data_IF_174857172559
#
_entry.id   IF_174857172559
#
_cell.length_a   1.000
_cell.length_b   1.000
_cell.length_c   1.000
_cell.angle_alpha   90.00
_cell.angle_beta   90.00
_cell.angle_gamma   90.00
#
_symmetry.space_group_name_H-M   'P 1'
#
loop_
_entity.id
_entity.type
_entity.pdbx_description
1 polymer ?
#
# COMPACT_ATOMS: atom_id res chain seq x y z
N UNK A 1 6.94 -7.41 3.89
CA UNK A 1 7.59 -8.03 5.05
C UNK A 1 7.69 -7.70 5.49
N UNK A 2 7.36 -8.21 7.27
CA UNK A 2 8.34 -7.36 8.95
C UNK A 2 8.91 -8.64 8.66
N UNK A 3 10.54 -7.84 8.91
CA UNK A 3 11.70 -8.54 9.01
C UNK A 3 11.51 -9.24 10.52
N UNK A 4 11.01 -10.25 10.80
CA UNK A 4 11.44 -10.42 12.46
C UNK A 4 13.05 -10.99 12.49
N UNK A 5 13.98 -10.24 12.35
CA UNK A 5 15.23 -10.28 11.88
C UNK A 5 16.11 -11.16 13.22
N UNK A 6 15.16 -11.31 14.46
CA UNK A 6 15.21 -12.53 15.73
C UNK A 6 15.33 -13.42 15.49
N UNK A 7 15.00 -14.73 14.90
CA UNK A 7 14.64 -15.40 14.89
C UNK A 7 15.26 -16.06 13.13
N UNK A 8 16.16 -15.08 13.06
CA UNK A 8 17.32 -15.21 11.38
C UNK A 8 18.86 -15.91 12.53
N UNK A 9 19.43 -16.96 11.79
CA UNK A 9 20.86 -16.62 12.64
C UNK A 9 22.06 -15.83 11.52
N UNK A 10 22.29 -15.07 12.79
CA UNK A 10 23.38 -14.11 12.49
C UNK A 10 22.82 -12.81 11.95
N UNK A 11 21.34 -12.42 12.96
CA UNK A 11 20.68 -11.02 13.02
C UNK A 11 20.67 -11.01 14.39
N UNK A 12 20.66 -9.66 14.83
CA UNK A 12 20.62 -9.98 16.49
C UNK A 12 19.78 -8.60 16.68
N UNK A 13 18.75 -7.75 15.67
CA UNK A 13 18.14 -6.90 15.93
C UNK A 13 16.71 -6.66 16.17
N UNK A 14 16.23 -6.09 17.10
CA UNK A 14 14.91 -6.00 17.38
C UNK A 14 14.38 -5.49 16.70
N UNK A 15 14.31 -4.34 15.48
CA UNK A 15 13.84 -3.40 14.46
C UNK A 15 13.05 -4.63 13.65
N UNK A 16 11.82 -4.42 13.71
CA UNK A 16 10.94 -4.96 12.30
C UNK A 16 11.00 -3.84 11.14
N UNK A 17 11.29 -2.92 11.58
CA UNK A 17 11.03 -1.67 10.41
C UNK A 17 12.63 -1.54 9.57
N UNK A 18 12.08 -2.08 8.32
CA UNK A 18 13.57 -2.16 7.30
C UNK A 18 14.30 -0.89 7.02
N UNK A 19 13.82 0.17 7.04
CA UNK A 19 14.69 1.45 6.77
C UNK A 19 15.70 1.87 8.37
N UNK A 20 15.32 0.83 9.23
CA UNK A 20 16.50 1.47 10.14
C UNK A 20 17.59 0.57 10.13
N UNK A 21 17.68 -0.55 9.25
CA UNK A 21 18.75 -1.39 9.01
C UNK A 21 20.01 -0.81 7.52
N UNK A 22 21.12 -0.85 7.63
CA UNK A 22 22.32 -0.58 6.88
C UNK A 22 21.62 -1.08 5.68
N UNK A 23 22.30 -0.49 3.92
CA UNK A 23 22.43 -1.29 3.16
C UNK A 23 22.86 -2.70 2.68
N UNK A 24 23.65 -3.29 3.31
CA UNK A 24 23.92 -4.66 3.77
C UNK A 24 23.14 -5.52 4.25
N UNK A 25 22.49 -5.17 5.37
CA UNK A 25 21.63 -5.95 6.25
C UNK A 25 20.25 -5.57 4.98
N UNK A 26 20.00 -4.66 5.04
CA UNK A 26 18.70 -4.76 3.69
C UNK A 26 18.56 -5.76 2.24
N UNK A 27 19.93 -5.68 1.83
CA UNK A 27 20.39 -6.79 0.80
C UNK A 27 19.76 -8.19 0.99
N UNK A 28 20.63 -8.64 2.15
CA UNK A 28 20.88 -9.58 2.60
C UNK A 28 19.38 -9.95 2.88
N UNK A 29 18.79 -9.50 3.61
CA UNK A 29 17.26 -10.05 3.98
C UNK A 29 16.22 -9.92 2.95
N UNK A 30 16.29 -8.65 2.09
CA UNK A 30 15.59 -8.80 1.10
C UNK A 30 15.80 -10.43 0.17
N UNK A 31 17.46 -11.05 0.15
CA UNK A 31 17.98 -12.04 -0.53
C UNK A 31 17.14 -13.40 -0.13
N UNK A 32 17.14 -13.39 1.03
CA UNK A 32 16.45 -14.20 1.77
C UNK A 32 15.36 -14.70 1.44
N UNK A 33 14.32 -13.49 1.47
CA UNK A 33 12.73 -13.55 1.35
C UNK A 33 12.86 -14.09 0.26
N UNK A 34 13.74 -13.66 -0.88
CA UNK A 34 13.54 -14.04 -2.32
C UNK A 34 13.75 -15.80 -2.46
N UNK A 35 14.76 -15.90 -1.58
CA UNK A 35 15.53 -17.48 -1.68
C UNK A 35 13.96 -17.86 -1.17
N UNK A 36 13.34 -17.62 -0.22
CA UNK A 36 12.38 -18.34 0.37
C UNK A 36 11.15 -18.43 -0.65
N UNK A 37 10.72 -17.54 -0.99
CA UNK A 37 9.91 -17.75 -1.95
C UNK A 37 10.05 -18.86 -3.14
N UNK A 38 11.31 -18.84 -3.67
CA UNK A 38 11.50 -19.54 -4.95
C UNK A 38 11.88 -21.04 -4.28
N UNK A 39 11.96 -21.34 -2.93
CA UNK A 39 12.16 -22.47 -2.17
C UNK A 39 10.49 -23.39 -2.54
N UNK A 40 9.41 -22.12 -2.14
CA UNK A 40 8.36 -22.32 -2.06
C UNK A 40 7.57 -22.39 -3.70
N UNK A 41 8.75 -22.37 -4.79
CA UNK A 41 8.11 -22.34 -5.98
C UNK A 41 7.87 -21.46 -6.64
N UNK A 42 7.68 -20.37 -5.97
CA UNK A 42 7.88 -18.84 -7.18
C UNK A 42 8.56 -18.98 -7.99
N UNK A 43 8.20 -18.68 -9.26
CA UNK A 43 9.26 -19.09 -10.56
C UNK A 43 10.68 -17.38 -10.58
N UNK A 44 9.54 -16.52 -9.88
CA UNK A 44 10.27 -15.34 -10.27
C UNK A 44 9.46 -14.12 -9.42
N UNK A 45 10.11 -13.79 -8.65
CA UNK A 45 9.71 -12.27 -7.66
C UNK A 45 10.33 -11.32 -8.05
N UNK A 46 9.11 -10.79 -8.53
CA UNK A 46 9.70 -8.93 -9.05
C UNK A 46 9.22 -7.94 -8.21
N UNK A 47 8.20 -8.10 -6.96
CA UNK A 47 7.57 -6.99 -6.33
C UNK A 47 8.04 -7.21 -4.98
N UNK A 48 7.91 -6.28 -4.39
CA UNK A 48 8.72 -6.04 -3.09
C UNK A 48 7.64 -4.63 -2.22
N UNK A 49 6.61 -4.85 -0.97
CA UNK A 49 6.43 -4.02 -0.11
C UNK A 49 6.79 -4.48 1.16
N UNK A 50 8.06 -3.19 1.73
CA UNK A 50 8.09 -3.63 3.33
C UNK A 50 6.88 -3.75 4.45
N UNK A 51 7.04 -4.02 5.19
CA UNK A 51 5.94 -3.74 6.47
C UNK A 51 5.65 -2.26 6.71
N UNK A 52 4.59 -1.86 7.11
CA UNK A 52 4.39 -0.49 7.21
C UNK A 52 4.98 0.63 6.47
N UNK A 53 4.97 -0.24 5.04
CA UNK A 53 5.79 0.92 4.02
C UNK A 53 6.91 1.47 4.48
N UNK A 54 7.51 1.01 5.30
CA UNK A 54 8.83 0.93 6.32
C UNK A 54 10.13 0.73 5.30
N UNK A 55 10.49 2.05 3.94
CA UNK A 55 11.44 1.53 3.06
C UNK A 55 12.12 3.11 2.97
N UNK A 56 13.27 3.36 2.39
CA UNK A 56 14.27 4.04 2.39
C UNK A 56 15.00 3.68 0.99
N UNK A 57 15.96 4.92 0.57
CA UNK A 57 16.59 4.95 -0.62
C UNK A 57 17.62 3.14 -0.53
N UNK A 58 18.13 2.94 0.46
CA UNK A 58 18.78 1.57 0.38
C UNK A 58 18.00 0.69 0.43
N UNK A 59 16.69 0.83 0.66
CA UNK A 59 15.78 -0.51 0.18
C UNK A 59 15.39 -0.25 -1.26
N UNK A 60 15.44 0.76 -2.23
CA UNK A 60 15.47 0.52 -3.44
C UNK A 60 17.08 0.36 -4.27
N UNK A 61 17.93 0.47 -3.78
CA UNK A 61 19.90 -0.29 -3.94
C UNK A 61 19.05 -1.69 -3.87
N UNK A 62 18.65 -2.00 -2.62
CA UNK A 62 18.62 -3.59 -2.38
C UNK A 62 17.71 -4.41 -3.18
N UNK A 63 16.47 -3.71 -3.42
CA UNK A 63 15.50 -4.20 -4.54
C UNK A 63 16.26 -4.26 -5.77
N UNK A 64 16.94 -3.34 -6.54
CA UNK A 64 17.62 -3.49 -7.41
C UNK A 64 18.85 -4.71 -7.78
N UNK A 65 19.47 -4.87 -6.73
CA UNK A 65 20.49 -6.14 -6.55
C UNK A 65 19.79 -7.39 -6.41
N UNK A 66 18.76 -7.16 -6.42
CA UNK A 66 17.72 -8.49 -6.16
C UNK A 66 16.65 -8.82 -7.50
N UNK A 67 16.71 -7.36 -8.66
CA UNK A 67 15.82 -7.96 -9.68
C UNK A 67 14.56 -7.25 -9.33
N UNK A 68 14.56 -7.21 -8.45
CA UNK A 68 12.92 -6.27 -7.43
C UNK A 68 12.69 -4.89 -7.83
N UNK A 69 12.07 -4.89 -9.29
CA UNK A 69 11.62 -3.71 -10.21
C UNK A 69 10.68 -2.99 -9.78
N UNK A 70 9.63 -3.62 -8.46
CA UNK A 70 7.93 -3.28 -8.88
C UNK A 70 8.32 -2.93 -7.06
N UNK A 71 8.05 -1.88 -7.10
CA UNK A 71 7.36 -1.49 -5.06
C UNK A 71 6.61 -0.89 -4.66
N UNK A 72 5.81 -0.74 -3.57
CA UNK A 72 4.59 -0.56 -3.51
C UNK A 72 4.91 0.61 -1.94
N UNK A 73 6.26 1.07 -1.86
CA UNK A 73 6.39 1.28 -0.38
C UNK A 73 6.41 2.90 -0.03
N UNK A 74 5.67 3.88 -0.82
CA UNK A 74 5.01 5.07 -0.36
C UNK A 74 4.06 5.36 -0.25
N UNK A 75 3.60 6.27 0.76
CA UNK A 75 2.43 6.52 1.60
C UNK A 75 2.82 8.22 2.18
N UNK A 76 1.69 8.88 1.30
CA UNK A 76 1.58 10.19 1.64
C UNK A 76 1.06 10.51 3.20
N UNK A 77 0.30 9.77 3.74
CA UNK A 77 -0.15 10.26 4.84
C UNK A 77 1.09 10.67 6.09
N UNK A 78 1.07 11.64 6.14
CA UNK A 78 1.85 12.88 7.46
C UNK A 78 1.94 11.73 8.74
N UNK A 79 1.30 11.03 8.81
CA UNK A 79 1.19 10.08 10.22
C UNK A 79 2.02 8.89 9.78
N UNK A 80 1.93 8.02 8.78
CA UNK A 80 2.55 7.15 8.03
C UNK A 80 3.86 7.79 7.68
N UNK A 81 3.91 9.11 7.18
CA UNK A 81 5.54 9.41 6.79
C UNK A 81 6.58 9.07 7.11
N UNK A 82 6.26 9.02 8.68
CA UNK A 82 7.29 8.81 9.56
C UNK A 82 7.82 6.58 9.07
N UNK A 83 7.39 6.21 8.94
CA UNK A 83 7.57 4.90 8.39
C UNK A 83 8.15 5.03 7.17
N UNK A 84 7.42 5.21 5.58
CA UNK A 84 8.08 5.83 4.75
C UNK A 84 9.05 6.63 4.35
N UNK A 85 10.24 6.92 4.32
CA UNK A 85 11.58 7.63 3.46
C UNK A 85 11.91 7.93 2.26
N UNK A 86 10.30 7.24 1.30
CA UNK A 86 10.59 7.51 0.15
C UNK A 86 10.06 9.16 -0.41
N UNK A 87 8.68 9.68 0.26
CA UNK A 87 7.98 10.57 -0.37
C UNK A 87 8.88 11.30 -1.37
N UNK A 88 9.61 12.45 -1.06
CA UNK A 88 10.23 12.85 -1.51
C UNK A 88 11.70 12.19 -2.39
N UNK A 89 11.78 10.87 -2.83
CA UNK A 89 12.67 10.20 -3.53
C UNK A 89 11.96 10.01 -5.00
N UNK A 90 11.02 10.06 -5.00
CA UNK A 90 10.09 9.94 -6.40
C UNK A 90 9.48 11.23 -7.14
N UNK A 91 9.69 11.41 -8.35
CA UNK A 91 9.43 12.68 -8.87
C UNK A 91 7.79 13.09 -8.72
N UNK A 92 7.03 11.73 -9.14
CA UNK A 92 5.47 12.09 -9.00
C UNK A 92 4.83 11.52 -7.52
N UNK A 93 4.09 12.20 -7.20
CA UNK A 93 3.30 11.94 -5.79
C UNK A 93 2.25 11.47 -5.98
N UNK A 94 1.45 10.58 -4.70
CA UNK A 94 0.28 9.66 -5.32
C UNK A 94 -0.11 9.50 -6.71
N UNK A 95 0.95 8.90 -7.61
CA UNK A 95 0.77 7.89 -8.64
C UNK A 95 2.20 7.30 -9.13
N UNK A 96 2.06 6.40 -10.23
CA UNK A 96 3.08 5.84 -10.23
C UNK A 96 4.21 6.69 -10.61
N UNK A 97 5.55 6.07 -10.58
CA UNK A 97 6.77 7.00 -10.52
C UNK A 97 7.71 5.64 -10.25
N UNK A 98 8.46 6.22 -11.13
CA UNK A 98 9.91 5.15 -11.50
C UNK A 98 10.91 5.63 -10.74
N UNK A 99 12.57 5.46 -9.97
CA UNK A 99 13.44 6.62 -9.45
C UNK A 99 14.03 5.15 -10.11
N UNK A 100 15.90 5.45 -10.48
CA UNK A 100 16.51 3.94 -11.24
C UNK A 100 15.70 2.86 -12.06
N UNK A 101 16.02 1.47 -11.71
CA UNK A 101 15.05 0.38 -12.18
C UNK A 101 14.00 0.44 -11.40
N UNK A 102 13.69 0.82 -10.08
CA UNK A 102 12.70 0.38 -9.72
C UNK A 102 10.75 1.59 -9.66
N UNK A 103 9.89 0.72 -10.22
CA UNK A 103 8.67 1.78 -9.96
C UNK A 103 7.63 1.52 -9.01
N UNK A 104 7.30 2.39 -8.42
CA UNK A 104 6.70 2.23 -7.16
C UNK A 104 5.59 2.67 -7.50
N UNK A 105 4.20 2.25 -6.83
CA UNK A 105 2.95 2.12 -6.75
C UNK A 105 2.59 2.56 -5.69
N UNK A 106 2.18 3.67 -5.26
CA UNK A 106 1.84 4.39 -3.73
C UNK A 106 0.99 3.97 -3.61
N UNK A 107 0.28 3.88 -2.30
CA UNK A 107 -0.99 3.72 -1.56
C UNK A 107 -1.42 5.03 -1.77
N UNK A 108 -2.86 5.17 -2.43
CA UNK A 108 -3.63 6.14 -2.91
C UNK A 108 -4.04 6.79 -1.81
N UNK A 109 -4.00 8.14 -1.82
CA UNK A 109 -4.65 9.00 -0.27
C UNK A 109 -5.33 10.52 -1.44
N UNK A 110 -6.16 10.65 -0.24
CA UNK A 110 -7.07 11.87 -0.53
C UNK A 110 -6.94 12.79 0.56
N UNK A 111 -7.18 13.94 0.55
CA UNK A 111 -6.98 14.81 1.19
C UNK A 111 -8.40 14.44 2.59
N UNK A 112 -8.44 14.97 3.53
CA UNK A 112 -9.35 14.46 5.08
C UNK A 112 -10.11 16.04 4.86
N UNK A 113 -11.50 15.90 5.06
CA UNK A 113 -11.52 17.12 4.70
C UNK A 113 -12.31 17.79 6.46
N UNK A 114 -11.93 16.45 6.92
CA UNK A 114 -11.97 16.65 8.66
C UNK A 114 -10.14 16.24 9.14
N UNK A 115 -9.49 17.05 8.58
CA UNK A 115 -7.81 16.63 8.81
C UNK A 115 -7.64 17.20 10.49
N UNK A 116 -8.76 17.53 11.39
CA UNK A 116 -8.10 17.97 12.26
C UNK A 116 -8.63 16.50 13.30
N UNK A 117 -8.98 15.43 12.78
CA UNK A 117 -9.49 14.80 13.30
C UNK A 117 -9.06 13.40 12.85
N UNK A 118 -9.19 13.27 11.57
CA UNK A 118 -8.66 12.16 10.22
C UNK A 118 -7.45 12.42 10.19
N UNK A 119 -6.34 13.61 10.23
CA UNK A 119 -5.17 13.88 9.77
C UNK A 119 -5.02 14.05 8.10
N UNK A 120 -4.16 14.98 7.72
CA UNK A 120 -4.32 15.38 6.31
C UNK A 120 -4.61 14.39 5.25
N UNK A 121 -4.45 13.39 5.03
CA UNK A 121 -4.76 12.43 4.02
C UNK A 121 -5.31 11.41 5.08
N UNK A 122 -6.13 10.83 3.92
CA UNK A 122 -6.22 9.11 4.31
C UNK A 122 -5.95 8.10 3.33
N UNK A 123 -6.01 6.83 3.36
CA UNK A 123 -5.52 5.71 2.60
C UNK A 123 -6.79 5.59 1.98
N UNK A 124 -6.80 4.97 1.04
CA UNK A 124 -7.54 4.35 0.51
C UNK A 124 -7.85 2.71 0.93
N UNK A 125 -8.24 2.71 1.83
CA UNK A 125 -8.28 0.96 2.35
C UNK A 125 -9.74 0.74 2.71
N UNK A 126 -9.65 -0.82 2.38
CA UNK A 126 -11.17 -1.36 2.64
C UNK A 126 -11.57 -1.15 4.03
N UNK A 127 -11.15 -1.72 5.05
CA UNK A 127 -11.73 -1.48 6.06
C UNK A 127 -11.82 -0.20 7.53
N UNK A 128 -10.92 0.27 6.46
CA UNK A 128 -11.17 2.23 7.00
C UNK A 128 -11.75 3.24 6.64
N UNK A 129 -12.02 2.77 4.91
CA UNK A 129 -12.63 3.30 4.51
C UNK A 129 -13.93 3.61 4.45
N UNK A 130 -15.28 4.02 4.04
CA UNK A 130 -16.48 4.19 4.07
C UNK A 130 -16.76 3.67 2.37
N UNK A 131 -17.75 2.71 2.15
CA UNK A 131 -18.10 2.22 0.72
C UNK A 131 -18.24 3.54 0.36
N UNK A 132 -18.85 4.51 0.32
CA UNK A 132 -19.39 5.62 -0.47
C UNK A 132 -17.84 6.51 -0.25
N UNK A 133 -17.42 6.51 0.54
CA UNK A 133 -16.25 7.62 0.24
C UNK A 133 -15.06 6.07 -0.44
N UNK A 134 -14.94 5.32 -0.32
CA UNK A 134 -14.05 4.54 -1.59
C UNK A 134 -14.65 4.81 -3.14
N UNK A 135 -15.76 4.51 -2.87
CA UNK A 135 -16.24 5.14 -4.72
C UNK A 135 -15.96 6.52 -5.17
N UNK A 136 -16.60 8.07 -3.67
CA UNK A 136 -16.12 9.27 -4.20
C UNK A 136 -14.61 9.35 -4.64
N UNK A 137 -14.16 8.67 -3.91
CA UNK A 137 -12.45 8.78 -3.54
C UNK A 137 -11.77 7.94 -5.30
N UNK A 138 -12.30 6.97 -5.38
CA UNK A 138 -11.62 6.32 -6.85
C UNK A 138 -11.89 7.27 -7.60
N UNK A 139 -12.91 7.83 -8.16
CA UNK A 139 -14.03 8.86 -9.26
C UNK A 139 -12.88 10.05 -8.80
N UNK A 140 -13.20 10.72 -8.05
CA UNK A 140 -12.05 11.87 -7.91
C UNK A 140 -10.61 11.63 -7.78
N UNK A 141 -9.78 10.28 -8.43
CA UNK A 141 -8.85 9.96 -8.65
C UNK A 141 -8.28 9.74 -9.73
N UNK A 142 -9.26 9.11 -10.66
CA UNK A 142 -9.90 8.87 -12.30
C UNK A 142 -9.81 10.88 -12.81
N UNK A 143 -10.52 11.40 -12.07
CA UNK A 143 -11.02 12.63 -12.80
C UNK A 143 -9.24 13.54 -12.76
N UNK A 144 -9.18 13.43 -11.59
CA UNK A 144 -7.44 14.17 -11.45
C UNK A 144 -6.50 13.44 -12.32
N UNK A 145 -7.24 12.29 -13.28
CA UNK A 145 -5.62 12.28 -14.45
C UNK A 145 -4.63 10.73 -13.46
N UNK A 146 -5.02 10.37 -12.55
CA UNK A 146 -4.37 9.21 -11.51
C UNK A 146 -4.54 7.75 -12.52
N UNK A 147 -3.32 7.50 -13.00
CA UNK A 147 -3.17 6.11 -14.00
C UNK A 147 -3.28 5.16 -13.44
N UNK A 148 -2.83 4.92 -12.26
CA UNK A 148 -2.86 3.99 -11.08
C UNK A 148 -3.29 3.67 -9.24
N UNK A 149 -4.60 3.76 -8.87
CA UNK A 149 -4.75 3.69 -7.46
C UNK A 149 -4.17 2.16 -7.10
N UNK A 150 -3.81 2.55 -6.01
CA UNK A 150 -3.38 1.53 -4.97
C UNK A 150 -4.20 1.50 -4.09
N UNK A 151 -5.18 0.23 -3.43
CA UNK A 151 -6.17 0.31 -2.71
C UNK A 151 -5.05 -0.51 -1.43
N UNK A 152 -5.56 -0.37 0.00
CA UNK A 152 -4.62 -1.77 0.78
C UNK A 152 -5.70 -2.11 1.78
N UNK A 153 -5.02 -3.22 2.04
CA UNK A 153 -5.88 -3.92 2.78
C UNK A 153 -5.35 -5.13 3.04
N UNK A 154 -5.63 -5.53 4.77
CA UNK A 154 -4.66 -6.96 5.28
C UNK A 154 -6.10 -8.38 5.40
N UNK A 155 -5.41 -9.27 5.59
CA UNK A 155 -6.17 -10.18 5.52
C UNK A 155 -6.88 -10.49 6.73
N UNK A 156 -6.17 -9.74 8.02
CA UNK A 156 -6.33 -9.88 9.57
C UNK A 156 -7.44 -8.73 9.75
N UNK A 157 -7.84 -8.25 8.53
CA UNK A 157 -9.09 -7.26 9.29
C UNK A 157 -10.24 -7.60 8.85
N UNK A 158 -10.69 -8.76 8.30
CA UNK A 158 -11.52 -9.57 7.81
C UNK A 158 -11.74 -11.13 8.81
N UNK A 159 -11.08 -11.12 9.84
CA UNK A 159 -11.52 -11.80 11.07
C UNK A 159 -10.62 -11.42 12.12
N UNK A 160 -11.27 -11.88 13.57
CA UNK A 160 -10.85 -12.06 14.62
C UNK A 160 -10.46 -13.41 15.14
N UNK A 161 -9.58 -13.62 16.20
CA UNK A 161 -9.49 -15.10 16.61
C UNK A 161 -10.18 -14.63 17.72
N UNK A 162 -11.14 -15.84 18.12
CA UNK A 162 -11.77 -16.29 19.40
C UNK A 162 -10.84 -17.24 19.66
N UNK A 163 -10.58 -17.45 21.31
CA UNK A 163 -9.36 -17.97 21.31
C UNK A 163 -8.86 -18.78 20.45
N UNK A 164 -7.56 -19.36 21.19
CA UNK A 164 -6.38 -19.31 20.05
C UNK A 164 -6.70 -20.26 18.32
N UNK A 165 -7.98 -20.82 18.04
CA UNK A 165 -7.71 -21.49 17.15
C UNK A 165 -9.44 -21.62 16.14
N UNK A 166 -10.05 -20.32 16.27
CA UNK A 166 -11.36 -20.09 15.92
C UNK A 166 -11.18 -19.02 15.70
N UNK A 167 -11.23 -18.56 13.91
CA UNK A 167 -11.49 -17.33 13.50
C UNK A 167 -12.77 -17.16 13.38
N UNK A 168 -13.19 -15.71 13.38
CA UNK A 168 -14.40 -15.38 13.35
C UNK A 168 -14.03 -14.43 12.31
N UNK A 169 -15.16 -14.32 11.41
CA UNK A 169 -15.43 -13.12 10.17
C UNK A 169 -15.78 -11.97 10.65
N UNK A 170 -15.41 -10.82 10.31
CA UNK A 170 -15.78 -9.82 10.57
C UNK A 170 -16.61 -8.95 9.44
N UNK A 171 -18.14 -9.50 8.89
CA UNK A 171 -18.89 -9.43 8.13
C UNK A 171 -19.12 -8.00 7.85
N UNK A 172 -18.67 -6.73 8.45
CA UNK A 172 -18.97 -5.45 8.26
C UNK A 172 -17.66 -5.21 7.02
N UNK A 173 -16.53 -5.62 6.97
CA UNK A 173 -15.60 -5.32 6.22
C UNK A 173 -15.45 -6.28 4.99
N UNK A 174 -15.75 -7.92 5.23
CA UNK A 174 -16.35 -8.31 4.05
C UNK A 174 -17.30 -7.88 2.92
N UNK A 175 -18.38 -7.45 3.84
CA UNK A 175 -19.77 -6.30 3.00
C UNK A 175 -18.76 -5.02 1.90
N UNK A 176 -17.69 -4.58 2.79
CA UNK A 176 -17.21 -3.47 2.03
C UNK A 176 -16.22 -3.87 0.95
N UNK A 177 -15.63 -4.72 1.37
CA UNK A 177 -14.86 -5.56 0.36
C UNK A 177 -15.69 -6.22 -1.13
N UNK A 178 -17.09 -6.31 -1.03
CA UNK A 178 -17.81 -7.31 -1.71
C UNK A 178 -18.39 -6.18 -2.71
N UNK A 179 -18.88 -4.49 -1.85
CA UNK A 179 -19.16 -3.78 -2.26
C UNK A 179 -18.28 -2.80 -3.57
N UNK A 180 -16.91 -2.97 -3.03
CA UNK A 180 -16.13 -2.30 -4.00
C UNK A 180 -15.91 -3.02 -5.22
N UNK A 181 -15.50 -4.20 -5.09
CA UNK A 181 -15.71 -5.31 -6.47
C UNK A 181 -16.58 -5.07 -7.07
N UNK A 182 -18.16 -5.35 -6.74
CA UNK A 182 -18.95 -4.90 -7.76
C UNK A 182 -19.14 -3.37 -7.90
N UNK A 183 -18.58 -2.67 -7.59
CA UNK A 183 -18.24 -1.31 -8.04
C UNK A 183 -17.64 -1.12 -9.19
N UNK A 184 -16.50 -1.82 -9.17
CA UNK A 184 -15.13 -1.70 -10.05
C UNK A 184 -15.94 -2.33 -11.27
N UNK A 185 -16.41 -3.60 -11.23
CA UNK A 185 -16.87 -4.44 -12.12
C UNK A 185 -18.13 -3.87 -12.67
N UNK A 186 -18.73 -2.67 -12.49
CA UNK A 186 -19.47 -2.34 -12.78
C UNK A 186 -18.88 -0.59 -13.97
N UNK A 187 -17.78 -0.33 -13.47
CA UNK A 187 -17.31 0.96 -13.83
C UNK A 187 -16.19 0.67 -15.48
N UNK A 188 -16.67 0.91 -16.41
CA UNK A 188 -16.12 0.64 -17.62
C UNK A 188 -14.83 1.16 -17.84
N UNK A 189 -14.25 2.84 -17.24
CA UNK A 189 -13.00 3.30 -17.88
C UNK A 189 -11.92 2.53 -16.41
N UNK A 190 -12.20 1.37 -15.43
CA UNK A 190 -11.21 1.13 -15.13
C UNK A 190 -11.30 -0.32 -15.19
N UNK A 191 -10.15 -0.87 -14.97
CA UNK A 191 -9.44 -1.94 -14.91
C UNK A 191 -8.80 -2.79 -13.51
N UNK A 192 -8.78 -3.78 -13.10
CA UNK A 192 -8.49 -4.44 -11.84
C UNK A 192 -7.56 -5.00 -12.14
N UNK A 193 -5.74 -4.86 -11.84
CA UNK A 193 -5.00 -5.79 -12.46
C UNK A 193 -4.57 -5.77 -10.82
N UNK A 194 -3.32 -7.14 -11.09
CA UNK A 194 -2.17 -7.52 -10.42
C UNK A 194 -1.31 -6.54 -10.47
N UNK A 195 0.19 -6.55 -9.68
CA UNK A 195 1.02 -5.32 -9.43
C UNK A 195 1.99 -5.73 -10.62
N UNK A 196 1.91 -6.76 -11.06
CA UNK A 196 2.94 -7.28 -12.23
C UNK A 196 2.53 -6.61 -13.41
N UNK A 197 1.10 -6.73 -13.72
CA UNK A 197 -0.07 -6.25 -15.24
C UNK A 197 -0.05 -4.64 -15.28
N UNK A 198 0.22 -3.88 -13.85
CA UNK A 198 0.34 -2.49 -13.87
C UNK A 198 1.17 -1.84 -15.05
N UNK A 199 2.35 -2.63 -14.83
CA UNK A 199 3.83 -2.39 -15.48
C UNK A 199 3.66 -2.35 -16.68
N UNK A 200 3.03 -3.32 -17.56
CA UNK A 200 2.63 -3.40 -18.74
C UNK A 200 1.50 -2.46 -19.45
N UNK A 201 0.49 -1.94 -18.51
CA UNK A 201 -0.39 -1.05 -18.77
C UNK A 201 -0.06 0.38 -18.22
N UNK A 202 0.39 0.61 -17.78
CA UNK A 202 0.99 1.78 -16.94
C UNK A 202 2.03 2.87 -17.75
N UNK A 203 1.40 4.21 -18.22
CA UNK A 203 2.07 5.44 -18.58
C UNK A 203 2.68 5.85 -17.21
N UNK A 204 3.65 5.95 -17.31
CA UNK A 204 4.49 6.40 -16.48
C UNK A 204 4.08 8.51 -16.40
N UNK A 205 3.46 9.03 -15.54
CA UNK A 205 2.71 10.35 -15.15
C UNK A 205 4.20 11.50 -15.48
N UNK A 206 4.16 12.36 -16.17
CA UNK A 206 4.98 13.34 -15.96
C UNK A 206 5.04 14.56 -14.59
N UNK A 207 3.88 14.53 -14.05
CA UNK A 207 3.74 15.04 -13.12
C UNK A 207 2.98 14.92 -12.11
N UNK A 208 2.76 15.13 -11.12
CA UNK A 208 1.93 14.69 -9.91
C UNK A 208 0.47 15.40 -10.22
N UNK A 209 -0.32 14.18 -10.05
CA UNK A 209 -1.86 14.57 -10.49
C UNK A 209 -2.27 15.57 -9.21
N UNK A 210 -3.43 16.53 -9.65
CA UNK A 210 -4.20 17.90 -8.67
C UNK A 210 -4.48 17.21 -7.45
N UNK A 211 -3.89 17.42 -6.22
CA UNK A 211 -4.87 16.51 -5.16
C UNK A 211 -6.59 17.10 -5.23
N UNK A 212 -7.13 15.96 -4.41
CA UNK A 212 -8.47 15.98 -4.49
C UNK A 212 -9.19 15.76 -2.74
N UNK A 213 -10.22 16.12 -2.47
CA UNK A 213 -10.51 16.30 -1.13
C UNK A 213 -11.72 14.91 -1.22
N UNK A 214 -11.41 14.08 -0.20
CA UNK A 214 -13.21 13.14 0.54
C UNK A 214 -14.22 14.44 0.34
N UNK A 215 -15.52 13.60 0.03
CA UNK A 215 -16.76 14.16 0.22
C UNK A 215 -17.12 14.10 2.21
N UNK A 216 -17.45 15.00 2.45
CA UNK A 216 -17.57 15.30 3.84
C UNK A 216 -18.44 15.11 4.49
N UNK A 217 -19.31 14.64 3.86
CA UNK A 217 -21.13 14.11 4.40
C UNK A 217 -20.71 12.45 4.50
N UNK A 218 -19.65 11.98 3.39
CA UNK A 218 -19.62 10.55 3.41
C UNK A 218 -18.44 9.62 4.47
N UNK A 219 -17.20 10.77 4.66
CA UNK A 219 -16.32 11.04 5.82
C UNK A 219 -17.35 10.80 7.25
N UNK A 220 -18.78 11.94 7.37
CA UNK A 220 -19.06 11.84 8.65
C UNK A 220 -20.20 10.58 8.94
N UNK A 221 -20.62 10.54 7.98
CA UNK A 221 -21.43 8.93 7.45
C UNK A 221 -20.37 7.93 8.08
N UNK A 222 -19.27 7.76 7.80
CA UNK A 222 -18.17 6.81 7.88
C UNK A 222 -17.87 6.69 9.57
N UNK A 223 -17.50 7.81 9.66
CA UNK A 223 -16.95 7.88 10.99
C UNK A 223 -18.55 7.37 12.27
N UNK A 224 -19.84 7.65 12.09
CA UNK A 224 -21.32 7.43 12.38
C UNK A 224 -21.29 5.78 12.59
N UNK A 225 -20.32 5.28 11.71
CA UNK A 225 -20.65 3.90 11.39
C UNK A 225 -19.55 2.98 12.18
N UNK A 226 -18.36 3.83 12.70
CA UNK A 226 -17.53 3.06 13.18
C UNK A 226 -17.01 3.34 14.54
N UNK A 227 -18.20 4.18 15.08
CA UNK A 227 -18.19 4.46 16.43
C UNK A 227 -19.47 3.48 17.05
N UNK A 228 -20.76 2.88 16.38
CA UNK A 228 -21.47 1.63 16.78
C UNK A 228 -20.82 0.12 16.53
#
# INVERSE_FOLDING_TARGET
LHPNVAQIDGFSDEFDTLWRHDLETQVRLLGLGVEILQRCGVAKVTAFRAGALAANKDTLTAMEQHGLTLGSNRDLDLKSSLESKLNDVFPVRNDVSRVGAVTDLPVSVLRSPLSWIDGTYRHLEVCATGVLEMRDGLRKLAEAGVTCATILTHPKEFFYMREARHAVAIDKNRRRLDALVAFLATWPDADVLTVSQCMDHTELPAASPPERTLNPVYSLLRMAQQGS
#
